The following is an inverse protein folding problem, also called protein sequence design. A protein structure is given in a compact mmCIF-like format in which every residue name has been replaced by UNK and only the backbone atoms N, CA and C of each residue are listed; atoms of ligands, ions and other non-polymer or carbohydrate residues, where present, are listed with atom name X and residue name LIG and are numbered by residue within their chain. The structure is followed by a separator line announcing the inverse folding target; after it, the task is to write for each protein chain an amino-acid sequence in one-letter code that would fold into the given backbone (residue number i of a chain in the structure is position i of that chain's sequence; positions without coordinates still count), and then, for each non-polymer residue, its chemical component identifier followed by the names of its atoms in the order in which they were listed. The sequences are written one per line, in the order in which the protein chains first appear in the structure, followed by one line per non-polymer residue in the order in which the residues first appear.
data_IF_570279157702
#
_entry.id   IF_570279157702
#
_cell.length_a   1.000
_cell.length_b   1.000
_cell.length_c   1.000
_cell.angle_alpha   90.00
_cell.angle_beta   90.00
_cell.angle_gamma   90.00
#
_symmetry.space_group_name_H-M   'P 1'
#
loop_
_entity.id
_entity.type
_entity.pdbx_description
1 polymer ?
#
# COMPACT_ATOMS: atom_id res chain seq x y z
N UNK A 1 -5.59 -3.46 -1.88
CA UNK A 1 -4.55 -2.85 -1.76
C UNK A 1 -3.40 -2.66 -0.43
N UNK A 2 -2.54 -3.02 -0.36
CA UNK A 2 -1.99 -3.05 1.30
C UNK A 2 -0.77 -2.43 1.31
N UNK A 3 0.05 -2.30 2.87
CA UNK A 3 1.09 -1.70 2.48
C UNK A 3 2.02 -2.70 3.66
N UNK A 4 3.38 -2.98 3.32
CA UNK A 4 4.50 -3.96 3.58
C UNK A 4 5.59 -3.06 4.27
N UNK A 5 6.12 -3.98 4.77
CA UNK A 5 7.84 -3.58 5.59
C UNK A 5 8.30 -3.65 4.58
N UNK A 6 10.22 -4.21 5.31
CA UNK A 6 10.73 -4.46 4.28
C UNK A 6 11.11 -5.79 4.33
N UNK A 7 10.15 -6.75 5.24
CA UNK A 7 10.25 -8.20 5.53
C UNK A 7 9.01 -8.66 4.68
N UNK A 8 8.17 -7.95 3.72
CA UNK A 8 7.29 -8.49 3.30
C UNK A 8 5.90 -8.62 3.99
N UNK A 9 5.85 -8.61 5.26
CA UNK A 9 5.14 -8.25 6.52
C UNK A 9 3.87 -7.70 5.90
N UNK A 10 2.95 -7.90 6.03
CA UNK A 10 1.40 -6.69 5.55
C UNK A 10 0.88 -6.26 7.28
N UNK A 11 1.18 -5.28 7.07
CA UNK A 11 1.21 -4.04 7.82
C UNK A 11 -0.38 -3.17 8.15
N UNK A 12 -0.31 -3.13 6.90
CA UNK A 12 -1.92 -2.33 6.97
C UNK A 12 -2.41 -2.96 5.77
N UNK A 13 -3.63 -2.79 5.85
CA UNK A 13 -4.72 -2.41 4.57
C UNK A 13 -5.52 -1.50 4.29
N UNK A 14 -5.46 -0.84 2.83
CA UNK A 14 -5.64 0.52 2.43
C UNK A 14 -6.67 -0.28 2.24
N UNK A 15 -7.20 -0.83 1.46
CA UNK A 15 -8.22 -1.08 0.26
C UNK A 15 -8.83 -2.71 0.29
N UNK A 16 -9.86 -3.40 0.47
CA UNK A 16 -10.20 -4.67 0.94
C UNK A 16 -11.54 -4.76 0.15
N UNK A 17 -12.12 -4.08 -0.49
CA UNK A 17 -13.34 -3.68 -1.68
C UNK A 17 -12.87 -4.12 -3.11
N UNK A 18 -13.91 -4.21 -4.44
CA UNK A 18 -14.18 -3.91 -5.49
C UNK A 18 -14.69 -2.50 -5.88
N UNK A 19 -13.43 -2.04 -7.12
CA UNK A 19 -13.79 -0.65 -7.27
C UNK A 19 -14.25 -0.61 -8.76
N UNK A 20 -15.25 0.58 -9.31
CA UNK A 20 -15.29 0.45 -10.39
C UNK A 20 -14.08 0.64 -11.35
N UNK A 21 -13.83 0.45 -12.59
CA UNK A 21 -12.77 1.48 -13.89
C UNK A 21 -12.81 3.01 -13.46
N UNK A 22 -11.83 3.72 -12.75
CA UNK A 22 -11.85 4.91 -12.68
C UNK A 22 -10.42 5.22 -11.74
N UNK A 23 -10.27 6.45 -11.52
CA UNK A 23 -9.31 7.31 -10.66
C UNK A 23 -10.01 7.52 -8.93
N UNK A 24 -8.84 7.10 -7.99
CA UNK A 24 -9.41 6.32 -6.98
C UNK A 24 -8.05 7.14 -6.33
N UNK A 25 -8.65 8.19 -4.99
CA UNK A 25 -6.96 8.77 -4.08
C UNK A 25 -7.20 8.50 -3.13
N UNK A 26 -6.25 7.35 -2.41
CA UNK A 26 -5.93 6.98 -1.58
C UNK A 26 -5.17 6.94 -0.55
N UNK A 27 -4.64 7.84 0.73
CA UNK A 27 -4.32 8.25 1.65
C UNK A 27 -3.94 7.31 2.45
N UNK A 28 -2.31 6.84 2.58
CA UNK A 28 -1.90 6.27 3.90
C UNK A 28 -1.53 7.38 5.13
N UNK A 29 -2.32 7.16 5.91
CA UNK A 29 -1.76 8.14 7.27
C UNK A 29 -0.45 6.79 7.54
N UNK A 30 0.72 7.53 7.63
CA UNK A 30 1.59 6.87 8.11
C UNK A 30 2.02 7.48 9.87
N UNK A 31 1.12 8.05 10.58
CA UNK A 31 1.02 8.42 11.60
C UNK A 31 1.67 6.79 13.16
N UNK A 32 2.27 6.69 13.57
CA UNK A 32 2.82 5.34 13.84
C UNK A 32 3.61 4.89 13.64
N UNK A 33 3.90 4.68 12.43
CA UNK A 33 5.05 3.79 11.85
C UNK A 33 6.45 4.59 11.50
N UNK A 34 7.86 4.05 11.89
CA UNK A 34 8.88 4.26 11.67
C UNK A 34 9.49 4.68 10.18
N UNK A 35 10.12 5.60 10.28
CA UNK A 35 10.89 6.05 8.76
C UNK A 35 11.37 4.78 8.64
N UNK A 36 11.55 4.93 6.98
CA UNK A 36 12.03 3.92 6.37
C UNK A 36 11.60 3.50 5.11
N UNK A 37 12.05 2.06 4.59
CA UNK A 37 11.27 1.63 3.24
C UNK A 37 9.81 0.62 3.48
N UNK A 38 8.61 0.99 2.91
CA UNK A 38 7.78 0.29 2.57
C UNK A 38 7.38 0.39 1.28
N UNK A 39 6.51 -0.91 0.92
CA UNK A 39 5.64 -1.81 -0.06
C UNK A 39 4.21 -1.36 -0.26
N UNK A 40 3.87 -0.60 -1.10
CA UNK A 40 2.03 -0.50 -1.65
C UNK A 40 2.42 -1.47 -2.62
N UNK A 41 0.89 -2.82 -2.06
CA UNK A 41 0.72 -3.77 -3.34
C UNK A 41 -0.65 -3.60 -3.22
N UNK A 42 -1.03 -3.17 -4.91
CA UNK A 42 -2.17 -3.61 -5.24
C UNK A 42 -2.21 -4.66 -6.31
N UNK A 43 -3.47 -5.88 -6.07
CA UNK A 43 -4.01 -6.62 -6.76
C UNK A 43 -5.25 -7.21 -7.47
N UNK A 44 -5.43 -7.09 -8.85
CA UNK A 44 -6.74 -6.92 -9.69
C UNK A 44 -6.85 -7.76 -10.25
N UNK A 45 -7.48 -8.71 -10.03
CA UNK A 45 -7.91 -9.98 -10.93
C UNK A 45 -6.36 -10.91 -11.53
N UNK A 46 -5.60 -11.08 -12.52
CA UNK A 46 -3.95 -11.17 -12.88
C UNK A 46 -2.87 -10.21 -12.68
N UNK A 47 -4.04 -9.43 -12.47
CA UNK A 47 -3.06 -7.72 -12.69
C UNK A 47 -2.31 -7.82 -10.79
N UNK A 48 -0.47 -7.23 -10.87
CA UNK A 48 -0.39 -7.23 -9.13
C UNK A 48 0.69 -5.81 -9.43
N UNK A 49 0.60 -5.06 -9.30
CA UNK A 49 1.59 -3.85 -9.01
C UNK A 49 1.77 -3.63 -7.90
N UNK A 50 3.66 -3.50 -7.44
CA UNK A 50 4.04 -2.97 -6.57
C UNK A 50 4.80 -1.88 -6.72
N UNK A 51 4.74 -0.70 -5.25
CA UNK A 51 5.35 0.88 -5.60
C UNK A 51 6.27 0.40 -4.21
N UNK A 52 7.52 0.94 -4.37
CA UNK A 52 8.67 1.00 -2.87
C UNK A 52 8.22 2.57 -2.76
N UNK A 53 8.17 2.90 -1.31
CA UNK A 53 7.78 4.09 -0.42
C UNK A 53 8.74 4.18 0.07
N UNK A 54 9.23 5.43 0.47
CA UNK A 54 9.94 5.95 1.63
C UNK A 54 9.25 6.71 2.01
N UNK A 55 8.86 6.37 3.70
CA UNK A 55 8.51 7.31 4.91
C UNK A 55 9.45 8.04 5.81
N UNK A 56 9.40 9.06 5.10
CA UNK A 56 10.16 10.25 5.89
C UNK A 56 9.30 11.46 6.81
N UNK A 57 10.38 10.90 8.11
CA UNK A 57 9.88 11.89 9.20
C UNK A 57 10.17 13.44 9.27
#
# INVERSE_FOLDING_TARGET
MGIYDVSGRNIQTLVNDTYQPGYYNIVWDGTGYSSGVYFVKMTSGSYTQTQKLMMIK
#
